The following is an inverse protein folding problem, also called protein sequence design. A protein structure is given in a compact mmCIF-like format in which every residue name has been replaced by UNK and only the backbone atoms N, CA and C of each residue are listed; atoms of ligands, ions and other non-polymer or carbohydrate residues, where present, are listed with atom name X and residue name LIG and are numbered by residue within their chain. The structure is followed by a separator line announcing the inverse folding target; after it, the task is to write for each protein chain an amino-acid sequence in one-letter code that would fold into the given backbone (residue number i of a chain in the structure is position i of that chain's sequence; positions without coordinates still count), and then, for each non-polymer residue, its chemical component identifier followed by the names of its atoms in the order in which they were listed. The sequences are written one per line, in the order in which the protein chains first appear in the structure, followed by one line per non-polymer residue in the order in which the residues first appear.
data_IF_443424566488
#
_entry.id   IF_443424566488
#
_cell.length_a   1.000
_cell.length_b   1.000
_cell.length_c   1.000
_cell.angle_alpha   90.00
_cell.angle_beta   90.00
_cell.angle_gamma   90.00
#
_symmetry.space_group_name_H-M   'P 1'
#
loop_
_entity.id
_entity.type
_entity.pdbx_description
1 polymer ?
#
# COMPACT_ATOMS: atom_id res chain seq x y z
N UNK A 1 2.70 8.54 18.14
CA UNK A 1 1.50 7.23 17.92
C UNK A 1 1.22 7.76 16.11
N UNK A 2 1.90 7.22 15.49
CA UNK A 2 2.38 7.04 14.04
C UNK A 2 0.58 6.58 13.30
N UNK A 3 0.09 7.32 12.78
CA UNK A 3 -1.00 7.52 11.99
C UNK A 3 -0.88 6.51 11.00
N UNK A 4 -2.04 6.00 11.09
CA UNK A 4 -1.95 4.16 9.90
C UNK A 4 -1.49 4.56 8.55
N UNK A 5 -2.03 5.77 7.96
CA UNK A 5 -1.50 6.19 6.38
C UNK A 5 -0.03 6.80 6.48
N UNK A 6 0.67 6.61 7.49
CA UNK A 6 2.10 7.16 7.07
C UNK A 6 2.85 5.82 7.62
N UNK A 7 2.64 4.68 7.48
CA UNK A 7 2.86 3.51 7.46
C UNK A 7 3.74 3.45 6.41
N UNK A 8 4.58 2.53 6.21
CA UNK A 8 5.78 2.35 5.17
C UNK A 8 5.40 1.04 4.62
N UNK A 9 4.41 1.25 3.48
CA UNK A 9 4.07 0.48 2.31
C UNK A 9 4.85 0.23 0.87
N UNK A 10 4.75 -0.85 0.30
CA UNK A 10 5.15 -1.31 -1.18
C UNK A 10 4.10 -1.59 -1.69
N UNK A 11 3.83 -0.52 -2.50
CA UNK A 11 2.77 -0.80 -3.80
C UNK A 11 3.71 -1.94 -5.32
N UNK A 12 3.44 -2.75 -5.80
CA UNK A 12 4.07 -3.62 -6.35
C UNK A 12 2.86 -3.85 -7.33
N UNK A 13 2.78 -3.91 -9.14
CA UNK A 13 2.54 -4.54 -9.99
C UNK A 13 3.38 -5.73 -10.57
N UNK A 14 1.96 -6.54 -10.76
CA UNK A 14 2.79 -7.74 -11.58
C UNK A 14 3.22 -7.48 -12.96
N UNK A 15 3.29 -6.28 -13.89
CA UNK A 15 3.58 -6.23 -15.05
C UNK A 15 5.12 -6.10 -14.78
N UNK A 16 6.29 -6.25 -14.06
CA UNK A 16 7.36 -5.74 -13.80
C UNK A 16 7.83 -4.50 -13.75
N UNK A 17 7.50 -3.71 -13.69
CA UNK A 17 7.51 -2.36 -13.20
C UNK A 17 8.27 -2.32 -11.78
N UNK A 18 9.09 -1.39 -11.85
CA UNK A 18 9.39 -1.04 -10.36
C UNK A 18 8.77 -0.55 -9.54
N UNK A 19 8.88 -1.13 -8.48
CA UNK A 19 8.16 -1.08 -7.23
C UNK A 19 8.02 0.16 -6.61
N UNK A 20 6.68 0.94 -6.37
CA UNK A 20 6.94 2.05 -5.47
C UNK A 20 6.90 1.58 -4.14
N UNK A 21 7.73 2.78 -3.39
CA UNK A 21 8.01 3.19 -1.85
C UNK A 21 7.70 4.01 -0.95
N UNK A 22 6.87 4.17 -0.46
CA UNK A 22 6.76 5.46 0.53
C UNK A 22 5.66 5.12 1.02
N UNK A 23 4.74 6.01 1.53
CA UNK A 23 3.62 6.03 3.24
C UNK A 23 2.70 5.23 2.42
N UNK A 24 1.49 4.65 3.25
CA UNK A 24 0.37 3.76 3.12
C UNK A 24 -0.35 4.93 1.82
N UNK A 25 -0.61 5.47 2.55
CA UNK A 25 -1.62 6.53 1.67
C UNK A 25 -1.24 7.31 0.08
N UNK A 26 0.36 6.99 0.21
CA UNK A 26 0.96 7.38 -1.42
C UNK A 26 0.95 6.17 -2.24
N UNK A 27 0.61 5.35 -1.39
CA UNK A 27 0.69 3.77 -2.81
C UNK A 27 -0.81 3.78 -2.93
N UNK A 28 -1.79 4.24 -1.84
CA UNK A 28 -3.32 4.32 -2.19
C UNK A 28 -3.40 5.09 -3.43
N UNK A 29 -2.75 6.31 -3.74
CA UNK A 29 -2.76 7.52 -4.44
C UNK A 29 -2.33 7.11 -5.87
N UNK A 30 -1.45 6.35 -5.84
CA UNK A 30 -0.70 5.76 -6.98
C UNK A 30 -1.67 4.69 -7.63
N UNK A 31 -1.97 3.71 -6.67
CA UNK A 31 -2.83 2.83 -7.26
C UNK A 31 -4.15 3.46 -7.70
N UNK A 32 -5.02 4.51 -7.06
CA UNK A 32 -5.75 5.17 -7.93
C UNK A 32 -6.18 5.72 -9.15
N UNK A 33 -4.51 6.12 -9.51
CA UNK A 33 -4.61 6.54 -10.90
C UNK A 33 -4.09 5.49 -11.73
N UNK A 34 -3.81 3.95 -11.38
CA UNK A 34 -3.63 2.74 -12.49
C UNK A 34 -5.32 2.80 -13.27
N UNK A 35 -4.60 2.44 -14.19
CA UNK A 35 -5.93 1.51 -15.14
C UNK A 35 -6.54 0.45 -14.69
N UNK A 36 -7.59 0.13 -15.23
CA UNK A 36 -8.78 -1.22 -14.65
C UNK A 36 -7.49 -2.65 -14.21
N UNK A 37 -6.64 -2.64 -15.97
CA UNK A 37 -6.08 -4.03 -15.86
C UNK A 37 -4.62 -4.10 -14.90
N UNK A 38 -4.30 -2.89 -15.08
CA UNK A 38 -3.29 -2.63 -13.63
C UNK A 38 -3.66 -2.46 -12.31
N UNK A 39 -4.40 -2.19 -11.73
CA UNK A 39 -5.26 -2.14 -10.39
C UNK A 39 -5.26 -3.72 -10.61
N UNK A 40 -5.56 -4.56 -11.38
CA UNK A 40 -6.34 -6.43 -11.16
C UNK A 40 -5.18 -6.79 -10.54
N UNK A 41 -3.82 -6.40 -11.31
CA UNK A 41 -2.24 -6.89 -10.64
C UNK A 41 -1.57 -6.02 -9.78
N UNK A 42 -2.04 -4.68 -9.07
CA UNK A 42 -1.69 -4.47 -8.42
C UNK A 42 -1.69 -4.97 -6.44
N UNK A 43 -0.55 -4.71 -6.08
CA UNK A 43 -0.39 -5.21 -4.46
C UNK A 43 0.39 -4.35 -3.80
N UNK A 44 -0.63 -4.16 -2.44
CA UNK A 44 0.27 -3.17 -1.46
C UNK A 44 0.92 -4.03 -0.06
N UNK A 45 2.25 -3.89 0.05
CA UNK A 45 2.51 -4.81 0.72
C UNK A 45 2.77 -3.64 2.24
N UNK A 46 2.45 -4.24 3.81
CA UNK A 46 2.46 -3.54 4.97
C UNK A 46 4.33 -4.25 5.11
N UNK A 47 5.10 -3.70 5.15
CA UNK A 47 5.89 -4.98 6.08
C UNK A 47 6.39 -4.30 7.41
N UNK A 48 6.47 -4.89 8.60
CA UNK A 48 6.63 -4.69 9.60
C UNK A 48 8.09 -5.09 10.57
N UNK A 49 9.47 -4.63 9.60
CA UNK A 49 10.56 -5.44 10.83
C UNK A 49 10.21 -5.39 11.77
N UNK A 50 11.05 -6.93 12.31
CA UNK A 50 11.34 -6.87 13.65
C UNK A 50 12.93 -7.72 13.54
N UNK A 51 13.50 -6.91 14.09
CA UNK A 51 15.06 -6.50 14.17
C UNK A 51 15.85 -7.65 15.14
N UNK A 52 15.44 -8.64 15.21
CA UNK A 52 15.97 -9.43 16.59
C UNK A 52 15.68 -11.02 15.27
N UNK A 53 17.14 -11.77 15.58
CA UNK A 53 17.71 -13.07 15.54
C UNK A 53 16.22 -13.44 15.71
N UNK A 54 16.07 -14.92 15.11
CA UNK A 54 15.35 -15.97 14.71
C UNK A 54 13.54 -15.48 15.01
N UNK A 55 13.10 -13.34 14.59
CA UNK A 55 12.16 -13.63 14.66
C UNK A 55 11.68 -13.65 13.29
N UNK A 56 10.35 -13.73 12.66
CA UNK A 56 10.23 -13.38 11.11
C UNK A 56 9.57 -11.94 10.88
N UNK A 57 10.05 -11.40 10.01
CA UNK A 57 9.23 -10.36 9.63
C UNK A 57 7.73 -10.51 9.69
N UNK A 58 7.02 -9.80 9.88
CA UNK A 58 5.37 -9.61 9.42
C UNK A 58 5.17 -8.93 8.19
N UNK A 59 4.63 -9.35 7.41
CA UNK A 59 4.03 -8.72 6.16
C UNK A 59 2.65 -9.34 5.36
N UNK A 60 1.83 -8.24 5.28
CA UNK A 60 0.82 -8.19 5.31
C UNK A 60 0.63 -7.86 3.70
N UNK A 61 0.05 -8.61 2.80
CA UNK A 61 -0.53 -7.95 1.71
C UNK A 61 -1.89 -7.54 1.25
N UNK A 62 -2.00 -6.30 0.66
CA UNK A 62 -3.41 -5.85 0.03
C UNK A 62 -3.69 -5.96 -1.04
N UNK A 63 -4.31 -6.87 -1.12
CA UNK A 63 -5.44 -6.89 -2.55
C UNK A 63 -6.00 -5.59 -3.59
N UNK A 64 -6.40 -6.03 -4.50
CA UNK A 64 -6.80 -4.83 -5.52
C UNK A 64 -8.10 -4.42 -4.71
N UNK A 65 -9.28 -5.21 -4.42
CA UNK A 65 -10.71 -5.29 -3.57
C UNK A 65 -10.21 -3.91 -2.23
N UNK A 66 -9.02 -4.13 -1.69
CA UNK A 66 -9.09 -3.36 0.10
C UNK A 66 -8.25 -2.61 -0.17
N UNK A 67 -7.17 -2.29 -1.30
CA UNK A 67 -6.87 -0.80 -1.79
C UNK A 67 -7.79 -0.02 -2.62
N UNK A 68 -8.54 -0.50 -3.02
CA UNK A 68 -9.92 0.09 -3.39
C UNK A 68 -10.82 0.84 -2.78
N UNK A 69 -10.87 -0.18 -1.37
CA UNK A 69 -12.44 0.60 -0.42
C UNK A 69 -11.20 1.42 0.41
N UNK A 70 -9.38 1.68 0.71
CA UNK A 70 -8.79 2.56 0.95
C UNK A 70 -9.14 3.72 0.39
N UNK A 71 -9.00 3.79 -1.08
CA UNK A 71 -9.07 4.39 -2.04
C UNK A 71 -10.07 5.26 -1.68
N UNK A 72 -11.35 4.77 -1.19
CA UNK A 72 -13.03 5.33 -1.21
C UNK A 72 -12.32 6.46 0.22
N UNK A 73 -11.93 5.77 1.03
CA UNK A 73 -11.76 6.73 2.05
C UNK A 73 -11.02 7.64 2.00
N UNK A 74 -9.76 7.82 1.03
CA UNK A 74 -9.43 9.22 0.52
C UNK A 74 -10.18 10.18 -0.24
N UNK A 75 -11.18 9.54 -1.02
CA UNK A 75 -11.36 10.53 -1.67
C UNK A 75 -12.90 11.22 -0.48
N UNK A 76 -13.26 10.29 0.83
CA UNK A 76 -13.98 10.61 1.19
C UNK A 76 -13.52 11.91 2.90
N UNK A 77 -12.05 11.85 2.59
CA UNK A 77 -11.41 12.89 3.20
C UNK A 77 -10.96 12.60 4.72
N UNK A 78 -10.78 10.88 4.31
CA UNK A 78 -10.62 10.32 6.01
C UNK A 78 -8.82 9.89 5.82
N UNK A 79 -7.86 10.10 4.66
CA UNK A 79 -6.21 10.16 4.41
C UNK A 79 -5.71 10.69 5.37
N UNK A 80 -4.17 10.73 5.27
CA UNK A 80 -3.44 11.49 5.84
C UNK A 80 -3.08 12.80 4.98
N UNK A 81 -3.23 13.78 5.73
CA UNK A 81 -2.62 14.66 5.41
C UNK A 81 -1.41 15.20 4.34
N UNK A 82 -1.71 15.74 3.04
CA UNK A 82 0.10 15.79 1.95
C UNK A 82 0.76 16.74 2.79
#
# INVERSE_FOLDING_TARGET
MTDFWDETATLIDLDGTAPFIGKLSDCVRHFAAFKATAKADARILLTRPVAREGRKTRVWVLNPVEIEGLAARIRAGEGSPA
#
